data_IF_431250462185
#
_entry.id   IF_431250462185
#
_cell.length_a   1.000
_cell.length_b   1.000
_cell.length_c   1.000
_cell.angle_alpha   90.00
_cell.angle_beta   90.00
_cell.angle_gamma   90.00
#
_symmetry.space_group_name_H-M   'P 1'
#
loop_
_entity.id
_entity.type
_entity.pdbx_description
1 polymer ?
#
# COMPACT_ATOMS: atom_id res chain seq x y z
N UNK A 1 -4.48 -3.13 -29.66
CA UNK A 1 -5.89 -2.69 -29.30
C UNK A 1 -5.79 -1.37 -28.31
N UNK A 2 -6.57 -0.64 -28.74
CA UNK A 2 -7.20 0.38 -27.50
C UNK A 2 -6.90 0.34 -25.99
N UNK A 3 -6.32 0.49 -25.22
CA UNK A 3 -6.55 0.28 -23.35
C UNK A 3 -8.14 1.04 -23.30
N UNK A 4 -8.44 0.29 -22.32
CA UNK A 4 -9.91 1.04 -21.59
C UNK A 4 -9.45 2.30 -21.59
N UNK A 5 -10.82 2.81 -21.02
CA UNK A 5 -10.55 4.24 -20.54
C UNK A 5 -10.56 3.92 -18.94
N UNK A 6 -9.98 4.86 -18.06
CA UNK A 6 -10.74 4.98 -16.71
C UNK A 6 -11.41 5.94 -16.55
N UNK A 7 -13.11 5.51 -15.85
CA UNK A 7 -13.32 6.88 -15.71
C UNK A 7 -13.58 6.90 -14.06
N UNK A 8 -13.21 8.44 -13.99
CA UNK A 8 -13.67 8.70 -12.03
C UNK A 8 -14.78 8.71 -11.79
N UNK A 9 -15.35 7.91 -11.58
CA UNK A 9 -17.04 7.79 -10.87
C UNK A 9 -16.89 7.40 -9.49
N UNK A 10 -15.76 7.67 -8.30
CA UNK A 10 -16.07 7.08 -7.04
C UNK A 10 -14.82 7.65 -6.50
N UNK A 11 -14.92 8.50 -5.75
CA UNK A 11 -13.68 8.62 -4.56
C UNK A 11 -12.88 8.08 -4.52
N UNK A 12 -11.51 8.27 -5.00
CA UNK A 12 -10.03 7.55 -4.90
C UNK A 12 -9.51 7.16 -3.74
N UNK A 13 -9.34 6.26 -2.70
CA UNK A 13 -8.39 6.09 -1.77
C UNK A 13 -7.55 4.87 -2.04
N UNK A 14 -6.04 5.08 -0.91
CA UNK A 14 -5.17 4.25 -1.44
C UNK A 14 -5.33 3.31 0.54
N UNK A 15 -5.72 2.42 0.28
CA UNK A 15 -5.66 1.56 1.30
C UNK A 15 -4.55 0.39 1.48
N UNK A 16 -3.65 -0.40 2.79
CA UNK A 16 -2.92 -1.52 2.45
C UNK A 16 -2.92 -2.56 3.42
N UNK A 17 -2.52 -3.58 3.32
CA UNK A 17 -2.44 -4.88 4.17
C UNK A 17 -0.75 -4.26 4.93
N UNK A 18 -0.87 -4.87 6.30
CA UNK A 18 0.61 -4.40 7.09
C UNK A 18 -0.28 -5.31 8.28
N UNK A 19 1.39 -5.87 9.06
CA UNK A 19 1.24 -6.79 9.81
C UNK A 19 1.67 -8.17 9.59
N UNK A 20 2.12 -9.04 10.80
CA UNK A 20 3.30 -9.79 10.90
C UNK A 20 3.28 -10.45 9.69
N UNK A 21 4.41 -11.53 9.48
CA UNK A 21 4.37 -12.25 8.45
C UNK A 21 3.61 -13.25 8.43
N UNK A 22 2.85 -14.56 7.57
CA UNK A 22 2.02 -15.42 7.67
C UNK A 22 1.20 -15.23 8.26
N UNK A 23 0.16 -13.94 8.65
CA UNK A 23 -1.00 -13.39 9.25
C UNK A 23 -1.71 -13.49 8.26
N UNK A 24 -1.95 -13.53 7.33
CA UNK A 24 -2.46 -13.79 5.61
C UNK A 24 -3.16 -12.37 5.33
N UNK A 25 -1.87 -11.60 5.10
CA UNK A 25 -2.15 -10.17 4.82
C UNK A 25 -2.56 -10.71 2.84
N UNK A 26 -1.79 -11.10 2.37
CA UNK A 26 -1.97 -11.61 0.79
C UNK A 26 -3.18 -12.38 0.65
N UNK A 27 -3.33 -13.25 1.08
CA UNK A 27 -4.70 -14.32 1.35
C UNK A 27 -5.90 -13.09 1.33
N UNK A 28 -5.81 -12.27 2.34
CA UNK A 28 -7.15 -11.65 2.89
C UNK A 28 -7.22 -10.07 1.65
N UNK A 29 -5.69 -9.54 0.62
CA UNK A 29 -6.08 -8.70 -0.34
C UNK A 29 -6.90 -9.58 -1.74
N UNK A 30 -6.53 -10.96 -2.05
CA UNK A 30 -7.08 -11.43 -2.74
C UNK A 30 -8.31 -11.74 -2.05
N UNK A 31 -9.38 -12.28 -1.46
CA UNK A 31 -10.56 -12.43 -0.24
C UNK A 31 -11.15 -10.81 -0.94
N UNK A 32 -10.16 -9.79 -0.19
CA UNK A 32 -11.00 -8.44 -0.83
C UNK A 32 -11.23 -8.13 -2.45
N UNK A 33 -10.57 -8.49 -3.00
CA UNK A 33 -10.27 -8.57 -4.72
C UNK A 33 -11.46 -9.46 -4.98
N UNK A 34 -11.64 -10.47 -4.49
CA UNK A 34 -12.65 -11.48 -5.11
C UNK A 34 -14.39 -10.93 -4.59
N UNK A 35 -14.24 -10.74 -3.11
CA UNK A 35 -15.90 -11.08 -2.78
C UNK A 35 -16.50 -9.18 -2.93
N UNK A 36 -15.32 -8.11 -3.32
CA UNK A 36 -16.02 -7.11 -3.91
C UNK A 36 -16.25 -6.77 -5.37
N UNK A 37 -15.48 -7.70 -6.56
CA UNK A 37 -15.77 -7.97 -7.15
C UNK A 37 -17.09 -8.62 -8.05
N UNK A 38 -17.13 -9.95 -6.83
CA UNK A 38 -18.79 -10.13 -6.47
C UNK A 38 -20.02 -9.88 -6.37
N UNK A 39 -19.39 -8.86 -5.38
CA UNK A 39 -20.56 -7.99 -4.77
C UNK A 39 -20.79 -6.81 -5.42
N UNK A 40 -19.81 -6.16 -5.93
CA UNK A 40 -19.72 -4.51 -6.75
C UNK A 40 -19.66 -4.30 -7.88
N UNK A 41 -18.82 -5.39 -8.26
CA UNK A 41 -18.10 -5.61 -9.59
C UNK A 41 -16.97 -5.23 -9.71
N UNK A 42 -16.07 -5.51 -10.94
CA UNK A 42 -14.48 -5.17 -11.37
C UNK A 42 -13.82 -6.46 -11.30
N UNK A 43 -12.57 -6.43 -11.38
CA UNK A 43 -11.82 -8.04 -11.31
C UNK A 43 -11.29 -8.63 -10.27
N UNK A 44 -11.73 -9.76 -9.98
CA UNK A 44 -11.24 -10.65 -8.23
C UNK A 44 -9.79 -10.94 -9.37
N UNK A 45 -8.68 -10.68 -8.04
CA UNK A 45 -7.43 -11.12 -8.48
C UNK A 45 -6.82 -11.99 -7.44
N UNK A 46 -6.92 -13.25 -8.36
CA UNK A 46 -6.29 -14.62 -7.72
C UNK A 46 -4.69 -14.36 -6.87
N UNK A 47 -4.29 -15.40 -5.42
CA UNK A 47 -3.19 -14.77 -4.88
C UNK A 47 -2.03 -15.29 -5.71
N UNK A 48 -1.79 -16.12 -6.53
CA UNK A 48 -0.64 -16.37 -7.72
C UNK A 48 -0.76 -14.69 -8.68
N UNK A 49 -1.97 -14.24 -8.63
CA UNK A 49 -1.48 -12.43 -9.44
C UNK A 49 -1.44 -11.80 -8.46
N UNK A 50 -0.79 -11.99 -6.77
CA UNK A 50 -0.54 -11.25 -6.19
C UNK A 50 1.21 -10.72 -6.16
N UNK A 51 1.37 -12.18 -5.17
CA UNK A 51 2.76 -12.52 -5.09
C UNK A 51 3.27 -12.99 -6.84
N UNK A 52 3.69 -12.45 -7.77
CA UNK A 52 4.13 -12.75 -8.78
C UNK A 52 5.66 -13.01 -9.24
N UNK A 53 6.12 -12.62 -8.08
CA UNK A 53 7.47 -13.00 -8.34
C UNK A 53 8.30 -14.78 -8.15
N UNK A 54 9.03 -14.63 -9.15
CA UNK A 54 9.51 -16.21 -8.58
C UNK A 54 9.85 -16.77 -7.43
N UNK A 55 11.21 -15.68 -6.41
CA UNK A 55 11.31 -15.70 -5.23
C UNK A 55 10.28 -15.78 -4.66
N UNK A 56 9.18 -14.84 -4.47
CA UNK A 56 8.15 -15.11 -3.81
C UNK A 56 7.33 -16.30 -3.41
N UNK A 57 6.90 -16.74 -4.92
CA UNK A 57 6.29 -18.04 -4.97
C UNK A 57 7.17 -19.51 -4.12
N UNK A 58 8.52 -19.24 -4.55
CA UNK A 58 9.07 -20.05 -4.04
C UNK A 58 9.41 -20.12 -2.53
N UNK A 59 9.70 -18.87 -1.43
CA UNK A 59 9.66 -18.40 -0.46
C UNK A 59 8.55 -18.54 0.53
N UNK A 60 7.15 -18.48 -0.21
CA UNK A 60 5.52 -18.48 0.09
C UNK A 60 5.60 -16.90 1.64
N UNK A 61 6.08 -15.77 0.40
CA UNK A 61 6.52 -14.63 1.49
C UNK A 61 6.32 -13.78 0.48
N UNK A 62 5.79 -12.59 0.82
CA UNK A 62 5.80 -11.54 -0.28
C UNK A 62 6.80 -10.42 -0.05
N UNK A 63 7.66 -10.14 -0.93
CA UNK A 63 8.93 -9.13 -0.97
C UNK A 63 8.77 -7.70 -1.40
N UNK A 64 8.12 -7.72 -2.72
CA UNK A 64 8.14 -6.67 -3.34
C UNK A 64 6.70 -6.16 -2.89
N UNK A 65 6.05 -4.95 -2.89
CA UNK A 65 4.72 -4.42 -2.51
C UNK A 65 4.12 -4.74 -4.23
N UNK A 66 2.83 -5.14 -4.04
CA UNK A 66 1.48 -5.33 -4.68
C UNK A 66 0.68 -4.60 -4.65
N UNK A 67 0.14 -3.79 -5.89
CA UNK A 67 -0.89 -3.14 -5.92
C UNK A 67 -2.14 -3.81 -6.80
N UNK A 68 -3.30 -3.78 -6.02
CA UNK A 68 -5.03 -4.59 -6.33
C UNK A 68 -5.83 -3.34 -6.85
N UNK A 69 -6.93 -3.18 -7.36
CA UNK A 69 -7.90 -2.41 -7.19
C UNK A 69 -9.10 -3.18 -7.12
N UNK A 70 -10.16 -2.75 -6.41
CA UNK A 70 -11.41 -3.01 -6.12
C UNK A 70 -12.15 -1.74 -5.75
N UNK A 71 -13.25 -1.78 -5.57
CA UNK A 71 -14.82 -1.28 -5.46
C UNK A 71 -15.38 -1.36 -4.34
N UNK A 72 -15.93 -0.29 -3.78
CA UNK A 72 -17.42 -0.41 -2.85
C UNK A 72 -18.16 0.31 -3.39
N UNK A 73 -19.59 0.19 -2.63
CA UNK A 73 -20.68 1.16 -2.99
C UNK A 73 -20.04 2.23 -3.28
N UNK A 74 -19.26 3.05 -2.93
CA UNK A 74 -19.15 4.52 -2.26
C UNK A 74 -17.95 5.20 -2.61
N UNK A 75 -16.78 4.12 -2.84
CA UNK A 75 -15.48 4.42 -2.87
C UNK A 75 -14.41 3.31 -3.86
N UNK A 76 -13.62 3.78 -4.95
CA UNK A 76 -12.65 3.21 -5.65
C UNK A 76 -11.40 2.70 -5.04
N UNK A 77 -10.95 1.52 -3.97
CA UNK A 77 -9.44 1.71 -3.29
C UNK A 77 -8.58 0.84 -4.25
N UNK A 78 -7.33 1.81 -4.50
CA UNK A 78 -6.27 1.21 -4.78
C UNK A 78 -5.47 0.38 -3.21
N UNK A 79 -5.09 -0.51 -3.52
CA UNK A 79 -4.68 -1.69 -2.22
C UNK A 79 -3.49 -2.19 -2.46
N UNK A 80 -2.75 -1.56 -1.40
CA UNK A 80 -1.05 -2.37 -1.11
C UNK A 80 -1.28 -3.12 -0.66
N UNK A 81 -0.57 -4.11 -0.91
CA UNK A 81 0.01 -5.23 -0.18
C UNK A 81 1.28 -5.73 0.64
N UNK A 82 1.52 -5.11 1.58
CA UNK A 82 3.18 -4.71 1.79
C UNK A 82 3.96 -6.39 2.60
N UNK A 83 5.24 -6.27 2.30
CA UNK A 83 5.47 -7.66 2.91
C UNK A 83 5.58 -7.73 4.50
N UNK A 84 5.41 -8.80 4.93
CA UNK A 84 5.24 -8.81 6.28
C UNK A 84 6.93 -9.29 7.08
N UNK A 85 7.56 -9.38 6.96
CA UNK A 85 8.85 -10.13 7.04
C UNK A 85 10.24 -8.70 6.92
N UNK A 86 10.71 -9.19 8.29
CA UNK A 86 11.49 -8.04 8.55
C UNK A 86 12.42 -7.48 7.48
N UNK A 87 12.92 -7.82 6.64
CA UNK A 87 14.65 -8.06 5.51
C UNK A 87 13.72 -6.97 4.31
N UNK A 88 12.31 -6.98 4.69
CA UNK A 88 12.05 -6.23 3.27
C UNK A 88 11.18 -4.88 3.95
N UNK A 89 11.24 -4.40 5.58
CA UNK A 89 10.82 -3.58 5.91
C UNK A 89 11.00 -2.11 5.23
N UNK A 90 11.80 -1.88 4.11
CA UNK A 90 12.15 -0.39 3.61
C UNK A 90 11.19 -0.74 2.40
N UNK A 91 10.48 -1.96 1.28
CA UNK A 91 9.51 -2.17 0.70
C UNK A 91 8.48 -1.92 1.68
N UNK A 92 8.00 -2.19 2.77
CA UNK A 92 7.07 -2.02 3.48
C UNK A 92 6.55 -0.77 3.96
N UNK A 93 7.59 0.23 4.51
CA UNK A 93 7.80 1.58 4.64
C UNK A 93 7.54 2.48 3.96
N UNK A 94 8.11 1.96 2.11
CA UNK A 94 7.39 2.91 1.23
C UNK A 94 5.89 2.84 0.49
N UNK A 95 5.09 1.38 0.55
CA UNK A 95 4.10 1.36 0.73
C UNK A 95 3.46 1.37 1.26
N UNK A 96 3.00 1.60 2.96
CA UNK A 96 2.46 2.64 4.28
C UNK A 96 2.62 4.24 3.56
N UNK A 97 3.42 4.65 3.18
CA UNK A 97 3.52 5.99 3.42
C UNK A 97 2.38 6.13 1.96
N UNK A 98 2.43 5.43 1.11
CA UNK A 98 1.49 5.54 0.16
C UNK A 98 -0.15 5.61 1.11
N UNK A 99 -0.80 5.31 1.59
CA UNK A 99 -1.76 4.64 2.53
C UNK A 99 -2.51 5.94 2.52
N UNK A 100 -3.61 5.99 2.75
CA UNK A 100 -4.59 6.93 3.40
C UNK A 100 -5.28 6.20 4.65
N UNK A 101 -5.23 4.82 4.86
CA UNK A 101 -5.81 4.20 6.07
C UNK A 101 -5.03 2.71 5.69
N UNK A 102 -4.68 2.58 6.63
CA UNK A 102 -3.97 0.85 6.86
C UNK A 102 -4.82 0.02 7.59
N UNK A 103 -5.04 -1.92 6.88
CA UNK A 103 -5.62 -2.72 7.00
C UNK A 103 -4.54 -3.46 8.24
N UNK A 104 -4.35 -3.18 9.28
CA UNK A 104 -4.01 -4.24 10.30
C UNK A 104 -4.34 -5.53 10.32
N UNK A 105 -3.29 -7.05 9.84
CA UNK A 105 -4.19 -7.85 9.99
C UNK A 105 -3.06 -9.12 11.20
N UNK A 106 -4.18 -9.15 11.98
CA UNK A 106 -3.11 -10.47 13.14
C UNK A 106 -3.99 -11.66 13.23
N UNK A 107 -2.89 -12.47 13.48
CA UNK A 107 -3.75 -13.69 13.40
C UNK A 107 -4.75 -14.12 14.98
N UNK A 108 -6.07 -14.54 14.97
CA UNK A 108 -6.49 -14.68 16.15
C UNK A 108 -5.67 -15.74 17.50
N UNK A 109 -5.21 -16.86 16.52
CA UNK A 109 -4.51 -17.61 16.57
C UNK A 109 -2.93 -17.21 17.83
N UNK A 110 -2.54 -16.83 16.82
CA UNK A 110 -0.70 -16.35 17.46
C UNK A 110 -0.84 -14.79 18.39
N UNK A 111 -2.22 -13.86 17.91
CA UNK A 111 -2.01 -12.69 18.71
C UNK A 111 -0.97 -11.96 17.96
N UNK A 112 -0.52 -10.32 18.57
CA UNK A 112 0.13 -9.29 18.09
C UNK A 112 1.58 -10.30 18.52
N UNK A 113 2.23 -10.02 16.96
CA UNK A 113 3.72 -10.38 16.93
C UNK A 113 4.86 -9.49 16.71
N UNK A 114 6.05 -9.92 16.97
CA UNK A 114 7.14 -8.53 16.88
C UNK A 114 7.20 -7.52 15.41
N UNK A 115 6.65 -8.00 14.36
CA UNK A 115 6.49 -7.34 13.21
C UNK A 115 5.21 -6.60 13.46
N UNK A 116 3.93 -6.88 13.96
CA UNK A 116 3.16 -6.22 13.98
C UNK A 116 3.09 -4.74 15.07
N UNK A 117 4.19 -4.75 15.48
CA UNK A 117 4.16 -3.74 16.45
C UNK A 117 5.23 -2.35 15.78
N UNK A 118 6.64 -3.17 15.01
CA UNK A 118 6.88 -2.76 14.07
C UNK A 118 6.29 -1.90 13.04
N UNK A 119 5.13 -2.69 12.60
CA UNK A 119 4.43 -2.06 11.54
C UNK A 119 3.38 -1.09 11.77
N UNK A 120 2.83 -1.05 13.02
CA UNK A 120 2.26 0.12 13.34
C UNK A 120 2.95 1.51 13.97
N UNK A 121 3.76 0.67 14.52
CA UNK A 121 5.03 1.96 14.95
C UNK A 121 5.42 2.42 13.30
N UNK A 122 5.80 2.09 12.20
CA UNK A 122 6.36 2.20 11.11
C UNK A 122 5.03 3.31 10.69
N UNK A 123 3.79 2.81 10.04
CA UNK A 123 2.89 3.18 9.36
C UNK A 123 2.16 4.75 10.47
N UNK A 124 2.73 4.70 12.01
CA UNK A 124 2.68 5.96 12.83
C UNK A 124 3.63 7.06 12.09
N UNK A 125 5.04 6.24 11.81
CA UNK A 125 6.08 7.35 11.65
C UNK A 125 5.78 8.01 9.93
N UNK A 126 5.32 7.22 9.11
CA UNK A 126 4.80 7.88 7.93
C UNK A 126 3.41 8.32 7.66
N UNK A 127 2.71 8.69 8.54
CA UNK A 127 1.61 9.14 8.69
C UNK A 127 0.59 8.93 8.29
N UNK A 128 0.19 7.46 8.16
CA UNK A 128 -0.93 6.72 8.06
C UNK A 128 -1.47 7.09 9.34
N UNK A 129 -3.24 7.97 8.82
CA UNK A 129 -4.18 8.38 9.10
C UNK A 129 -4.97 7.99 10.16
N UNK A 130 -5.38 6.34 9.97
CA UNK A 130 -6.03 5.67 10.64
C UNK A 130 -5.83 3.89 10.67
N UNK A 131 -6.02 3.19 11.26
CA UNK A 131 -5.89 1.44 11.12
C UNK A 131 -7.19 1.19 11.44
N UNK A 132 -7.81 0.21 10.55
CA UNK A 132 -8.60 -0.69 10.88
C UNK A 132 -8.18 -2.01 10.97
N UNK A 133 -7.95 -3.03 11.65
CA UNK A 133 -7.40 -4.41 12.10
C UNK A 133 -8.74 -5.59 12.11
N UNK A 134 -8.22 -6.30 11.04
CA UNK A 134 -8.96 -7.73 10.78
C UNK A 134 -8.06 -9.00 11.51
N UNK A 135 -8.99 -9.30 12.45
CA UNK A 135 -8.17 -10.58 13.45
C UNK A 135 -8.71 -11.35 12.80
N UNK A 136 -7.75 -12.52 11.61
CA UNK A 136 -7.65 -13.46 10.70
C UNK A 136 -7.41 -14.69 11.64
N UNK A 137 -7.94 -15.63 10.83
CA UNK A 137 -7.67 -17.09 11.01
C UNK A 137 -8.63 -17.71 12.18
N UNK A 138 -9.86 -16.67 12.20
CA UNK A 138 -10.69 -16.70 13.00
C UNK A 138 -11.37 -18.55 13.34
N UNK A 139 -10.89 -19.19 12.03
CA UNK A 139 -11.42 -20.65 11.54
C UNK A 139 -10.49 -21.09 12.78
N UNK A 140 -9.53 -21.04 13.18
CA UNK A 140 -9.02 -21.76 13.77
C UNK A 140 -8.61 -21.77 15.16
N UNK A 141 -9.68 -20.81 15.83
CA UNK A 141 -9.87 -20.79 17.38
C UNK A 141 -11.36 -20.54 17.72
N UNK A 142 -11.21 -21.68 18.53
CA UNK A 142 -12.75 -22.27 19.04
C UNK A 142 -13.15 -21.44 20.35
N UNK A 143 -12.11 -20.89 20.90
CA UNK A 143 -12.15 -20.73 22.29
C UNK A 143 -12.69 -18.69 22.09
N UNK A 144 -13.75 -18.21 22.54
CA UNK A 144 -14.03 -16.87 22.60
C UNK A 144 -13.06 -16.30 23.21
N UNK A 145 -12.84 -16.62 24.86
CA UNK A 145 -12.20 -15.66 25.45
C UNK A 145 -10.84 -14.99 25.36
N UNK A 146 -10.21 -16.52 24.24
CA UNK A 146 -9.15 -16.19 23.45
C UNK A 146 -8.81 -15.24 21.87
N UNK A 147 -9.97 -15.02 21.72
CA UNK A 147 -10.37 -13.90 20.62
C UNK A 147 -10.84 -12.25 21.28
N UNK A 148 -11.17 -12.62 22.27
CA UNK A 148 -11.20 -11.00 23.28
C UNK A 148 -9.84 -10.63 23.71
N UNK A 149 -9.25 -12.12 23.87
CA UNK A 149 -7.99 -11.35 25.00
C UNK A 149 -6.85 -10.71 23.95
N UNK A 150 -6.80 -11.06 22.69
CA UNK A 150 -6.19 -10.72 21.70
C UNK A 150 -6.67 -9.82 21.01
N UNK A 151 -8.18 -9.19 21.13
CA UNK A 151 -8.43 -7.97 21.05
C UNK A 151 -8.28 -7.08 21.65
N UNK A 152 -7.85 -7.57 22.52
CA UNK A 152 -7.76 -6.07 24.17
C UNK A 152 -6.44 -5.79 23.67
N UNK A 153 -5.40 -6.76 23.72
CA UNK A 153 -3.76 -6.68 23.35
C UNK A 153 -3.97 -6.13 22.14
N UNK A 154 -4.38 -6.18 20.98
CA UNK A 154 -4.28 -5.31 20.10
C UNK A 154 -4.32 -3.62 20.13
N UNK A 155 -5.99 -3.38 20.58
CA UNK A 155 -6.41 -2.35 21.17
C UNK A 155 -5.12 -1.04 22.18
N UNK A 156 -4.71 -2.31 23.04
CA UNK A 156 -3.85 -1.41 24.16
C UNK A 156 -2.33 -1.22 23.17
N UNK A 157 -1.94 -1.68 22.73
CA UNK A 157 -0.93 -2.11 21.42
C UNK A 157 -1.00 -0.64 20.22
N UNK A 158 -1.93 -0.33 19.83
CA UNK A 158 -2.23 1.05 19.53
C UNK A 158 -2.42 1.81 19.75
N UNK A 159 -3.08 1.76 21.31
CA UNK A 159 -2.85 3.11 22.07
C UNK A 159 -1.76 3.44 22.39
N UNK A 160 -0.38 2.19 22.45
CA UNK A 160 0.94 2.92 23.39
C UNK A 160 1.47 3.74 21.69
N UNK A 161 0.87 3.43 20.67
CA UNK A 161 1.48 3.73 19.30
C UNK A 161 0.59 5.14 19.27
N UNK A 162 -0.06 5.82 19.71
CA UNK A 162 -1.15 6.66 19.51
C UNK A 162 -2.01 6.86 18.41
N UNK A 163 -2.55 5.73 18.09
CA UNK A 163 -3.60 5.07 17.47
C UNK A 163 -4.81 5.14 18.25
N UNK A 164 -5.84 5.37 17.85
CA UNK A 164 -7.22 5.34 18.66
C UNK A 164 -7.82 4.24 19.21
N UNK A 165 -6.93 3.21 19.68
CA UNK A 165 -7.42 2.12 20.18
C UNK A 165 -8.70 1.62 20.50
N UNK A 166 -9.33 1.87 20.97
CA UNK A 166 -10.38 1.65 21.47
C UNK A 166 -11.65 2.17 20.80
N UNK A 167 -11.26 2.86 19.63
CA UNK A 167 -12.38 3.86 18.67
C UNK A 167 -12.37 2.73 17.38
N UNK A 168 -10.77 2.22 17.48
CA UNK A 168 -11.05 1.80 15.83
C UNK A 168 -11.86 0.24 15.87
N UNK A 169 -11.96 0.03 14.24
CA UNK A 169 -12.83 -1.04 14.25
C UNK A 169 -12.46 -2.40 14.02
N UNK A 170 -12.53 -3.48 14.92
CA UNK A 170 -11.48 -4.88 15.01
C UNK A 170 -12.72 -5.88 14.30
N UNK A 171 -12.74 -6.13 12.86
CA UNK A 171 -13.68 -7.18 11.92
C UNK A 171 -12.67 -8.79 12.47
N UNK A 172 -13.55 -9.72 13.06
CA UNK A 172 -13.09 -10.97 13.41
C UNK A 172 -13.39 -11.73 11.85
N UNK A 173 -12.67 -12.41 11.43
CA UNK A 173 -12.89 -13.41 10.00
C UNK A 173 -11.99 -14.35 9.93
N UNK A 174 -11.81 -14.64 8.53
CA UNK A 174 -11.08 -16.06 7.77
C UNK A 174 -11.13 -15.34 6.26
N UNK A 175 -10.02 -14.74 6.01
CA UNK A 175 -9.91 -14.96 5.26
C UNK A 175 -9.45 -15.89 3.85
N UNK A 176 -9.15 -17.32 4.33
CA UNK A 176 -9.06 -18.67 3.42
C UNK A 176 -11.13 -18.75 3.41
N UNK A 177 -11.49 -18.46 4.56
CA UNK A 177 -13.09 -19.11 4.41
C UNK A 177 -13.31 -18.35 3.05
N UNK A 178 -13.22 -17.07 3.56
CA UNK A 178 -13.76 -15.84 2.50
C UNK A 178 -13.42 -15.82 0.80
N UNK A 179 -12.50 -16.87 0.54
CA UNK A 179 -11.92 -16.98 -0.88
C UNK A 179 -12.18 -18.73 -1.47
N UNK A 180 -12.80 -19.53 0.24
CA UNK A 180 -13.38 -20.61 -0.73
C UNK A 180 -15.19 -20.16 -1.08
N UNK A 181 -15.56 -19.03 -0.40
CA UNK A 181 -16.66 -18.33 -0.83
C UNK A 181 -17.58 -18.93 0.27
N UNK A 182 -16.73 -19.08 1.54
CA UNK A 182 -17.94 -19.56 2.74
C UNK A 182 -18.75 -18.22 3.65
N UNK A 183 -20.34 -18.21 3.34
CA UNK A 183 -21.07 -17.13 3.75
C UNK A 183 -21.41 -17.16 5.10
N UNK A 184 -20.60 -17.96 6.26
CA UNK A 184 -20.78 -17.58 7.37
C UNK A 184 -20.31 -16.05 7.59
N UNK A 185 -20.62 -15.97 9.48
CA UNK A 185 -20.01 -14.45 9.99
C UNK A 185 -18.93 -14.35 9.87
N UNK A 186 -17.65 -15.42 9.85
CA UNK A 186 -16.13 -15.47 9.81
C UNK A 186 -15.80 -15.33 8.17
N UNK A 187 -16.54 -15.59 7.10
CA UNK A 187 -16.16 -16.01 5.78
C UNK A 187 -16.39 -14.66 4.81
N UNK A 188 -16.88 -14.95 3.89
CA UNK A 188 -17.24 -13.30 2.81
C UNK A 188 -18.25 -12.28 3.71
N UNK A 189 -19.08 -12.41 4.79
CA UNK A 189 -19.85 -11.44 5.26
C UNK A 189 -18.63 -10.67 5.96
N UNK A 190 -17.75 -11.04 6.90
CA UNK A 190 -16.55 -10.83 7.45
C UNK A 190 -15.76 -9.45 6.74
N UNK A 191 -15.53 -10.26 5.48
CA UNK A 191 -14.93 -9.15 4.60
C UNK A 191 -15.81 -8.10 4.19
N UNK A 192 -17.19 -8.55 3.54
CA UNK A 192 -17.97 -7.01 3.21
C UNK A 192 -18.09 -6.29 4.40
N UNK A 193 -17.97 -6.99 5.66
CA UNK A 193 -18.18 -5.81 7.01
C UNK A 193 -16.89 -4.78 6.76
N UNK A 194 -15.35 -5.40 6.97
CA UNK A 194 -13.91 -4.90 6.77
C UNK A 194 -14.46 -4.22 5.60
N UNK A 195 -15.13 -3.61 4.19
CA UNK A 195 -14.90 -3.30 3.24
C UNK A 195 -15.92 -2.04 3.25
N UNK A 196 -17.14 -2.66 4.68
CA UNK A 196 -17.94 -1.19 5.32
C UNK A 196 -17.05 0.03 6.03
N UNK A 197 -16.80 -0.47 7.04
CA UNK A 197 -15.95 -0.01 7.99
C UNK A 197 -14.31 0.81 7.44
N UNK A 198 -14.40 0.40 6.84
CA UNK A 198 -13.09 1.04 5.58
C UNK A 198 -13.85 2.25 4.74
N UNK A 199 -14.96 2.51 4.56
CA UNK A 199 -15.76 3.07 3.80
C UNK A 199 -15.91 4.20 4.97
N UNK A 200 -16.55 4.01 6.31
CA UNK A 200 -16.78 4.78 6.86
C UNK A 200 -15.88 5.62 8.28
N UNK A 201 -14.84 4.61 8.54
CA UNK A 201 -13.45 5.01 9.32
C UNK A 201 -12.54 5.63 8.42
N UNK A 202 -12.29 5.10 7.78
CA UNK A 202 -11.25 5.71 6.66
C UNK A 202 -11.44 7.12 6.35
N UNK A 203 -10.89 8.20 6.57
CA UNK A 203 -11.19 9.46 6.08
C UNK A 203 -11.08 9.67 4.48
N UNK A 204 -12.15 10.56 3.46
CA UNK A 204 -11.74 10.94 2.53
C UNK A 204 -10.73 11.73 2.24
N UNK A 205 -9.56 11.85 1.48
CA UNK A 205 -8.13 12.25 1.83
C UNK A 205 -8.45 13.42 1.25
N UNK A 206 -7.49 15.11 1.77
CA UNK A 206 -7.52 15.91 1.23
C UNK A 206 -6.85 15.69 -0.12
N UNK A 207 -6.63 16.22 -1.14
CA UNK A 207 -5.42 16.15 -2.50
C UNK A 207 -5.28 17.64 -2.86
N UNK A 208 -4.03 17.61 -2.84
CA UNK A 208 -3.48 18.92 -3.56
C UNK A 208 -3.22 18.86 -4.70
N UNK A 209 -4.32 19.07 -5.07
CA UNK A 209 -4.47 19.38 -6.78
C UNK A 209 -4.22 20.59 -7.28
N UNK A 210 -4.57 21.53 -6.86
CA UNK A 210 -3.84 23.04 -7.21
C UNK A 210 -2.49 23.27 -7.11
N UNK A 211 -1.60 22.34 -6.20
CA UNK A 211 0.16 22.50 -6.03
C UNK A 211 0.43 22.10 -7.49
N UNK A 212 1.96 22.54 -7.15
CA UNK A 212 2.55 21.88 -9.01
C UNK A 212 2.56 20.39 -8.80
N UNK A 213 2.50 19.95 -9.77
CA UNK A 213 2.85 18.50 -10.43
C UNK A 213 4.42 17.39 -9.19
N UNK A 214 4.19 17.10 -8.52
CA UNK A 214 5.09 15.81 -7.78
C UNK A 214 5.05 14.50 -7.58
N UNK A 215 5.79 13.54 -8.08
CA UNK A 215 5.90 12.01 -7.84
C UNK A 215 6.94 11.46 -7.74
N UNK A 216 7.00 10.53 -6.56
CA UNK A 216 8.18 9.94 -5.87
C UNK A 216 8.09 8.79 -6.78
N UNK A 217 8.97 8.50 -7.09
CA UNK A 217 9.35 7.09 -8.24
C UNK A 217 10.00 6.03 -7.55
N UNK A 218 8.91 5.20 -7.77
CA UNK A 218 8.72 3.60 -7.07
C UNK A 218 9.60 2.65 -7.21
N UNK A 219 9.49 2.72 -8.81
CA UNK A 219 9.26 1.20 -9.70
C UNK A 219 10.04 2.19 -10.89
N UNK A 220 10.57 1.56 -11.74
CA UNK A 220 10.94 1.64 -13.53
C UNK A 220 10.87 0.49 -14.41
N UNK A 221 10.30 0.19 -15.33
CA UNK A 221 9.49 -0.19 -16.06
C UNK A 221 9.73 0.34 -17.88
N UNK A 222 10.38 -0.70 -18.41
CA UNK A 222 10.40 -0.60 -19.79
C UNK A 222 9.47 -1.15 -20.65
N UNK A 223 8.68 -0.74 -21.05
CA UNK A 223 7.10 -1.16 -22.03
C UNK A 223 8.33 -1.39 -23.48
N UNK A 224 8.36 -2.43 -24.21
CA UNK A 224 8.50 -2.50 -25.35
C UNK A 224 7.55 -1.58 -26.56
N UNK A 225 8.40 -0.85 -27.07
CA UNK A 225 7.08 0.07 -28.07
C UNK A 225 6.70 1.34 -27.38
N UNK A 226 7.06 1.18 -26.31
CA UNK A 226 6.42 2.68 -25.60
C UNK A 226 7.11 3.67 -24.95
N UNK A 227 8.80 2.29 -24.63
CA UNK A 227 9.35 3.47 -23.52
C UNK A 227 9.45 3.13 -22.08
N UNK A 228 10.16 4.48 -21.40
CA UNK A 228 10.82 3.72 -19.87
C UNK A 228 8.95 4.32 -19.30
N UNK A 229 8.54 3.77 -18.46
CA UNK A 229 7.17 4.00 -17.64
C UNK A 229 8.21 3.96 -16.04
N UNK A 230 7.64 5.07 -15.41
CA UNK A 230 7.87 5.25 -14.04
C UNK A 230 6.05 4.85 -13.58
N UNK A 231 6.51 4.55 -12.28
CA UNK A 231 5.74 4.35 -11.52
C UNK A 231 5.74 4.87 -10.15
N UNK A 232 4.34 5.32 -9.36
CA UNK A 232 4.43 5.91 -8.12
C UNK A 232 3.18 6.75 -7.59
N UNK A 233 3.10 7.03 -6.64
CA UNK A 233 1.71 8.06 -6.31
C UNK A 233 2.05 9.47 -6.38
N UNK A 234 1.23 10.22 -6.69
CA UNK A 234 1.03 11.47 -7.00
C UNK A 234 0.83 12.34 -6.08
N UNK A 235 1.74 12.61 -5.03
CA UNK A 235 1.84 13.53 -4.03
C UNK A 235 1.05 15.02 -4.01
N UNK A 236 1.23 15.78 -5.04
CA UNK A 236 0.83 16.94 -5.36
C UNK A 236 0.71 16.86 -6.85
N UNK A 237 -0.42 18.24 -7.24
CA UNK A 237 -1.19 18.75 -8.94
C UNK A 237 -1.29 17.66 -9.63
N UNK A 238 -1.12 18.10 -10.74
CA UNK A 238 -1.91 17.36 -11.91
C UNK A 238 -0.55 16.60 -12.76
N UNK A 239 -0.46 15.74 -13.41
CA UNK A 239 -0.14 15.35 -14.77
C UNK A 239 -1.35 15.13 -15.71
N UNK A 240 -0.82 15.73 -17.23
CA UNK A 240 -1.40 15.07 -18.34
C UNK A 240 -0.26 14.81 -19.36
N UNK A 241 -0.80 14.25 -20.52
CA UNK A 241 -0.19 13.76 -21.55
C UNK A 241 0.44 14.80 -22.48
N UNK A 242 1.73 15.36 -22.66
CA UNK A 242 2.00 16.09 -23.49
C UNK A 242 2.72 17.03 -22.56
N UNK A 243 2.21 16.98 -20.75
CA UNK A 243 3.00 18.07 -20.02
C UNK A 243 4.85 18.16 -19.64
N UNK A 244 5.67 18.84 -20.21
CA UNK A 244 7.09 18.77 -19.50
C UNK A 244 7.41 18.74 -17.96
N UNK A 245 8.25 17.50 -17.75
CA UNK A 245 8.78 17.21 -16.38
C UNK A 245 10.19 17.24 -16.39
N UNK A 246 10.13 17.57 -15.07
CA UNK A 246 12.09 16.76 -14.84
C UNK A 246 11.72 15.50 -13.74
N UNK A 247 12.83 15.22 -14.08
CA UNK A 247 13.19 14.06 -13.24
C UNK A 247 14.36 14.50 -12.07
N UNK A 248 14.42 14.85 -10.70
CA UNK A 248 15.22 15.80 -10.05
C UNK A 248 15.87 14.22 -8.90
N UNK A 249 16.85 14.54 -8.16
CA UNK A 249 17.10 13.84 -7.37
C UNK A 249 18.36 12.91 -7.37
N UNK A 250 19.00 12.71 -6.53
CA UNK A 250 20.28 11.47 -6.80
C UNK A 250 21.39 11.63 -8.50
N UNK A 251 20.96 12.32 -9.08
CA UNK A 251 21.99 12.41 -10.53
C UNK A 251 21.40 13.85 -10.57
N UNK A 252 22.27 14.27 -11.63
CA UNK A 252 21.40 15.49 -12.67
C UNK A 252 20.01 15.40 -13.23
N UNK A 253 19.65 16.63 -12.78
CA UNK A 253 18.05 17.22 -13.48
C UNK A 253 17.61 16.94 -14.73
N UNK A 254 17.28 15.99 -15.20
CA UNK A 254 16.70 15.72 -16.45
C UNK A 254 15.54 16.22 -16.87
N UNK A 255 15.60 16.86 -18.63
CA UNK A 255 14.08 16.78 -18.75
C UNK A 255 13.47 15.94 -19.64
N UNK A 256 12.33 15.79 -19.68
CA UNK A 256 11.33 14.61 -20.27
C UNK A 256 9.95 15.09 -20.50
N UNK A 257 8.95 14.64 -21.22
CA UNK A 257 7.80 14.89 -21.51
C UNK A 257 6.90 13.67 -21.19
N UNK A 258 5.56 13.99 -20.67
CA UNK A 258 4.42 13.09 -20.29
C UNK A 258 4.20 12.63 -21.67
N UNK A 259 4.37 11.37 -22.05
CA UNK A 259 3.68 10.68 -23.25
C UNK A 259 2.26 9.80 -23.17
N UNK A 260 2.26 9.46 -21.98
CA UNK A 260 0.91 9.13 -21.48
C UNK A 260 0.81 8.70 -19.86
N UNK A 261 -0.13 8.76 -19.37
CA UNK A 261 -0.51 8.28 -18.07
C UNK A 261 -1.45 7.06 -18.13
N UNK A 262 -1.07 6.14 -17.09
CA UNK A 262 -2.23 5.04 -16.72
C UNK A 262 -2.01 4.67 -15.24
N UNK A 263 -3.33 4.01 -14.85
CA UNK A 263 -3.72 3.53 -13.75
C UNK A 263 -4.13 1.68 -13.90
N UNK A 264 -3.46 0.93 -13.20
CA UNK A 264 -4.51 -0.43 -13.35
C UNK A 264 -4.56 -0.79 -14.58
N UNK A 265 -3.72 -0.30 -15.55
CA UNK A 265 -3.59 -1.15 -17.06
C UNK A 265 -4.47 -0.24 -17.60
N UNK A 266 -5.73 0.66 -17.74
CA UNK A 266 -6.33 1.59 -17.96
C UNK A 266 -5.53 2.94 -18.54
N UNK A 267 -5.89 3.38 -19.37
CA UNK A 267 -5.33 5.02 -19.79
C UNK A 267 -6.19 5.85 -19.04
N UNK A 268 -5.46 6.80 -18.70
CA UNK A 268 -5.96 8.45 -18.18
C UNK A 268 -5.65 9.37 -19.05
N UNK A 269 -6.88 9.99 -18.96
CA UNK A 269 -6.08 11.76 -19.22
C UNK A 269 -4.67 12.31 -18.66
N UNK A 270 -5.33 12.23 -17.45
CA UNK A 270 -4.66 13.34 -16.79
C UNK A 270 -4.83 11.93 -15.32
N UNK A 271 -3.23 11.98 -14.97
CA UNK A 271 -3.24 11.64 -13.11
C UNK A 271 -3.44 12.72 -12.60
N UNK A 272 -3.76 12.50 -11.11
CA UNK A 272 -4.08 13.51 -10.08
C UNK A 272 -3.30 13.35 -8.54
N UNK A 273 -3.27 14.13 -7.72
CA UNK A 273 -2.93 14.01 -6.29
C UNK A 273 -3.47 12.63 -5.61
N UNK A 274 -3.17 11.61 -5.22
CA UNK A 274 -3.58 10.49 -4.83
C UNK A 274 -3.74 9.31 -5.58
N UNK A 275 -3.48 9.65 -6.48
CA UNK A 275 -3.33 8.26 -7.69
C UNK A 275 -2.23 7.82 -7.85
N UNK A 276 -2.31 6.54 -8.07
CA UNK A 276 -1.02 5.38 -7.79
C UNK A 276 -0.91 4.98 -9.73
N UNK A 277 0.04 5.95 -10.40
CA UNK A 277 0.06 6.14 -11.62
C UNK A 277 1.57 5.34 -12.69
N UNK A 278 1.03 5.20 -13.38
CA UNK A 278 2.55 4.87 -14.22
C UNK A 278 2.73 6.13 -15.49
N UNK A 279 3.55 6.66 -15.49
CA UNK A 279 3.89 7.91 -16.18
C UNK A 279 4.73 7.64 -17.45
N UNK A 280 4.88 7.48 -18.64
CA UNK A 280 5.04 7.04 -19.90
C UNK A 280 6.05 8.35 -20.21
N UNK A 281 7.40 8.45 -20.27
CA UNK A 281 8.42 9.26 -20.34
C UNK A 281 9.19 8.99 -21.60
N UNK A 282 8.85 10.17 -22.40
CA UNK A 282 9.63 10.68 -23.67
C UNK A 282 11.15 10.71 -23.97
N UNK A 283 11.56 10.01 -24.43
CA UNK A 283 13.66 9.93 -24.46
C UNK A 283 14.55 9.81 -23.63
N UNK A 284 13.63 8.90 -22.42
CA UNK A 284 14.60 8.40 -21.39
C UNK A 284 14.75 6.86 -21.07
N UNK A 285 15.79 6.32 -21.07
CA UNK A 285 15.95 5.16 -21.07
C UNK A 285 16.22 4.54 -19.63
N UNK A 286 16.15 3.64 -19.26
CA UNK A 286 15.26 2.53 -17.73
C UNK A 286 16.31 2.92 -17.04
N UNK A 287 18.28 3.04 -17.24
CA UNK A 287 19.18 3.15 -16.99
C UNK A 287 19.84 4.54 -16.55
N UNK A 288 18.81 5.87 -16.72
CA UNK A 288 19.06 6.91 -16.61
C UNK A 288 17.38 7.48 -15.27
N UNK A 289 16.91 6.87 -15.25
CA UNK A 289 15.75 6.80 -13.65
C UNK A 289 16.16 5.68 -13.05
N UNK A 290 15.83 6.34 -11.53
CA UNK A 290 16.35 5.32 -10.57
C UNK A 290 15.06 5.43 -9.56
N UNK A 291 14.66 4.68 -8.71
CA UNK A 291 13.98 4.54 -7.40
C UNK A 291 14.68 5.16 -6.89
N UNK A 292 13.50 5.96 -5.87
CA UNK A 292 13.65 7.44 -4.84
C UNK A 292 14.41 8.69 -5.81
N UNK A 293 14.13 8.86 -7.10
CA UNK A 293 13.80 9.57 -7.52
C UNK A 293 12.77 10.53 -7.63
N UNK A 294 12.31 11.98 -8.15
CA UNK A 294 11.13 12.38 -8.07
C UNK A 294 10.60 13.12 -9.56
N UNK A 295 9.12 12.99 -10.03
CA UNK A 295 9.44 13.14 -11.39
C UNK A 295 8.38 14.31 -11.22
N UNK A 296 8.57 15.50 -10.96
CA UNK A 296 8.15 17.01 -10.82
C UNK A 296 7.67 17.59 -12.18
N UNK A 297 7.09 18.77 -12.15
CA UNK A 297 6.87 19.59 -12.68
C UNK A 297 8.02 20.90 -12.75
N UNK A 298 8.13 21.48 -14.06
CA UNK A 298 9.42 21.39 -14.37
C UNK A 298 10.23 23.26 -13.65
N UNK A 299 11.42 23.08 -12.68
CA UNK A 299 11.87 24.71 -11.42
C UNK A 299 10.62 24.40 -9.82
N UNK A 300 10.11 23.03 -10.32
CA UNK A 300 9.08 23.34 -9.19
C UNK A 300 9.37 22.79 -7.89
N UNK A 301 10.70 22.07 -8.03
CA UNK A 301 11.58 21.42 -6.84
C UNK A 301 13.03 21.58 -7.20
N UNK A 302 14.29 21.40 -6.04
CA UNK A 302 15.18 21.30 -6.48
C UNK A 302 15.80 20.50 -5.29
N UNK A 303 17.17 19.62 -5.60
CA UNK A 303 17.44 18.76 -4.51
C UNK A 303 18.65 19.56 -4.01
N UNK A 304 18.49 19.32 -2.30
CA UNK A 304 19.42 19.94 -1.33
C UNK A 304 20.21 18.99 -0.69
N UNK A 305 21.48 19.34 -0.87
CA UNK A 305 23.12 18.48 0.30
C UNK A 305 23.06 18.70 1.62
N UNK A 306 22.36 19.93 1.91
CA UNK A 306 22.18 20.01 3.52
C UNK A 306 20.56 20.22 4.00
N UNK A 307 20.32 19.59 5.09
CA UNK A 307 19.23 19.26 5.68
C UNK A 307 19.33 19.31 7.12
N UNK A 308 18.51 19.59 8.03
CA UNK A 308 17.72 19.21 9.57
C UNK A 308 17.24 18.06 9.20
N UNK A 309 17.53 16.95 10.21
CA UNK A 309 16.22 15.89 10.45
C UNK A 309 15.86 15.81 11.65
N UNK A 310 15.06 14.94 12.36
CA UNK A 310 14.80 14.78 13.29
C UNK A 310 14.72 13.49 12.95
N UNK A 311 15.39 12.82 14.10
CA UNK A 311 15.53 11.08 13.91
C UNK A 311 14.98 10.27 15.14
N UNK A 312 13.99 9.51 14.68
CA UNK A 312 13.70 8.51 15.41
C UNK A 312 14.04 7.19 15.69
N UNK A 313 15.11 6.95 16.47
CA UNK A 313 15.71 5.55 17.19
C UNK A 313 14.86 4.40 17.35
N UNK A 314 14.63 3.23 16.61
CA UNK A 314 13.73 2.06 17.30
C UNK A 314 14.22 1.85 18.48
N UNK A 315 13.83 0.94 19.83
CA UNK A 315 14.28 0.52 20.41
C UNK A 315 14.85 -0.53 20.50
N UNK A 316 15.44 -1.47 20.70
CA UNK A 316 16.01 -2.78 20.32
C UNK A 316 15.30 -3.60 21.22
N UNK A 317 14.00 -3.26 21.87
CA UNK A 317 12.88 -4.27 22.19
C UNK A 317 11.51 -4.58 21.05
N UNK A 318 11.49 -3.69 20.11
CA UNK A 318 10.75 -3.33 18.52
C UNK A 318 11.73 -4.30 17.31
N UNK A 319 13.25 -4.01 17.45
CA UNK A 319 13.94 -4.80 16.86
C UNK A 319 14.27 -6.22 17.21
N UNK A 320 14.04 -6.97 16.81
CA UNK A 320 14.62 -8.51 17.52
C UNK A 320 15.98 -9.23 16.47
N UNK A 321 16.00 -8.37 15.26
CA UNK A 321 16.93 -7.28 14.17
C UNK A 321 18.25 -6.39 14.77
N UNK A 322 19.11 -6.80 14.89
CA UNK A 322 20.44 -5.74 15.24
C UNK A 322 20.64 -5.64 13.49
N UNK A 323 20.52 -4.41 13.35
CA UNK A 323 20.53 -3.97 11.84
C UNK A 323 22.38 -4.06 12.13
N UNK A 324 23.05 -3.95 10.97
CA UNK A 324 24.64 -4.04 11.43
C UNK A 324 24.96 -2.86 11.50
N UNK A 325 25.98 -2.75 12.65
CA UNK A 325 25.84 -1.06 12.52
C UNK A 325 26.96 -0.73 11.24
N UNK A 326 26.24 0.89 11.50
CA UNK A 326 26.97 1.59 10.25
C UNK A 326 28.53 1.38 9.92
N UNK A 327 29.55 0.53 11.18
CA UNK A 327 30.24 0.51 10.97
C UNK A 327 30.69 -0.79 10.04
N UNK A 328 30.13 -1.90 10.44
CA UNK A 328 29.80 -2.96 9.26
C UNK A 328 29.73 -2.93 8.27
N UNK A 329 29.40 -1.57 7.40
CA UNK A 329 29.33 -1.89 6.04
C UNK A 329 30.53 -0.97 5.38
N UNK A 330 32.01 -1.36 5.72
CA UNK A 330 33.07 -0.99 4.89
C UNK A 330 33.44 -2.19 3.98
#
# INVERSE_FOLDING_TARGET
MAREKYERTLPHVNVGTIGHVDHGKTTLTAALTKVCAETYGGDAVAFDGIDNAPEERERGITIATSHVEYVSTNRHYAHVDCPGHADYVKNMITGAAQMDGAILVVSAADGPMPQTREHILLARQVGVPKIVVFLNKADQVDDPELQELVELEIRELLNEYEFPGDDTPIITGSALKALEGDTSEIGVSAVQKLVEELDVYVPEPERDIDKPFLMPIEDVFTISGRGTVVTGRIESGIVKTGDALEIVGINDTTTTTCTGVEMFRKSLDEGRAGENCGVLLRGIERDAVERGQVLAQPGSITPHTEFEAEIYVLSKDCLLYTSPSPRDCD
#
